data_IF_484759775098
#
_entry.id   IF_484759775098
#
_cell.length_a   1.000
_cell.length_b   1.000
_cell.length_c   1.000
_cell.angle_alpha   90.00
_cell.angle_beta   90.00
_cell.angle_gamma   90.00
#
_symmetry.space_group_name_H-M   'P 1'
#
loop_
_entity.id
_entity.type
_entity.pdbx_description
1 polymer ?
#
# COMPACT_ATOMS: atom_id res chain seq x y z
N UNK A 1 1.40 -30.33 -24.03
CA UNK A 1 2.35 -29.55 -24.42
C UNK A 1 3.85 -30.29 -24.65
N UNK A 2 4.42 -30.22 -25.54
CA UNK A 2 6.07 -30.01 -25.63
C UNK A 2 6.53 -29.30 -25.20
N UNK A 3 7.45 -29.01 -24.65
CA UNK A 3 8.22 -27.98 -23.88
C UNK A 3 9.15 -27.80 -25.10
N UNK A 4 9.88 -26.62 -25.31
CA UNK A 4 11.13 -26.36 -26.46
C UNK A 4 12.35 -26.61 -25.64
N UNK A 5 13.04 -27.56 -26.14
CA UNK A 5 14.31 -27.43 -25.39
C UNK A 5 15.15 -27.34 -27.14
N UNK A 6 16.33 -26.82 -26.13
CA UNK A 6 17.45 -26.26 -26.32
C UNK A 6 18.35 -26.76 -27.34
N UNK A 7 18.83 -27.14 -27.85
CA UNK A 7 20.22 -28.01 -28.47
C UNK A 7 21.08 -28.27 -27.01
N UNK A 8 21.27 -29.40 -26.75
CA UNK A 8 22.43 -29.84 -25.55
C UNK A 8 23.99 -29.63 -25.93
N UNK A 9 25.11 -29.54 -25.35
CA UNK A 9 26.45 -29.94 -25.88
C UNK A 9 26.10 -30.97 -26.52
N UNK A 10 25.80 -32.22 -26.28
CA UNK A 10 25.96 -33.37 -26.93
C UNK A 10 25.54 -32.91 -28.53
N UNK A 11 24.10 -32.21 -28.37
CA UNK A 11 23.35 -32.26 -29.90
C UNK A 11 24.22 -31.72 -30.87
N UNK A 12 25.23 -30.92 -29.91
CA UNK A 12 25.93 -29.49 -30.85
C UNK A 12 27.24 -30.82 -30.93
N UNK A 13 27.74 -31.14 -30.79
CA UNK A 13 28.84 -32.28 -31.01
C UNK A 13 28.41 -33.24 -32.22
N UNK A 14 27.23 -34.17 -31.93
CA UNK A 14 26.66 -34.54 -33.47
C UNK A 14 26.32 -33.73 -34.27
N UNK A 15 26.09 -32.34 -34.19
CA UNK A 15 25.97 -31.57 -35.61
C UNK A 15 27.18 -32.06 -36.11
N UNK A 16 28.71 -31.12 -35.34
CA UNK A 16 29.81 -31.32 -35.88
C UNK A 16 30.64 -32.31 -36.55
N UNK A 17 29.98 -33.74 -35.97
CA UNK A 17 30.22 -35.00 -36.31
C UNK A 17 29.65 -35.62 -37.80
N UNK A 18 28.37 -35.12 -37.79
CA UNK A 18 27.79 -34.88 -38.87
C UNK A 18 27.93 -34.22 -40.20
N UNK A 19 28.74 -33.34 -39.91
CA UNK A 19 29.01 -32.30 -40.75
C UNK A 19 29.89 -32.64 -41.67
N UNK A 20 31.06 -33.07 -40.45
CA UNK A 20 32.39 -33.94 -41.15
C UNK A 20 32.12 -34.97 -42.33
N UNK A 21 31.01 -35.64 -41.70
CA UNK A 21 30.31 -37.11 -42.69
C UNK A 21 30.01 -36.56 -44.31
N UNK A 22 29.73 -35.14 -43.82
CA UNK A 22 29.12 -34.73 -45.33
C UNK A 22 27.27 -34.62 -45.12
N UNK A 23 26.68 -34.61 -44.28
CA UNK A 23 25.62 -35.01 -44.37
C UNK A 23 24.64 -33.82 -44.11
N UNK A 24 23.86 -33.66 -44.75
CA UNK A 24 22.77 -32.25 -45.02
C UNK A 24 22.28 -32.26 -44.39
N UNK A 25 21.68 -30.79 -44.22
CA UNK A 25 20.51 -30.56 -42.72
C UNK A 25 19.53 -31.15 -42.19
N UNK A 26 18.85 -32.07 -43.47
CA UNK A 26 17.46 -32.85 -43.22
C UNK A 26 17.74 -34.39 -42.63
N UNK A 27 19.21 -34.62 -42.96
CA UNK A 27 19.17 -35.79 -42.60
C UNK A 27 19.79 -35.69 -41.19
N UNK A 28 20.91 -34.71 -40.85
CA UNK A 28 21.13 -33.92 -39.34
C UNK A 28 19.82 -33.90 -38.88
N UNK A 29 18.97 -33.00 -39.35
CA UNK A 29 17.98 -32.56 -38.19
C UNK A 29 17.08 -34.05 -37.61
N UNK A 30 16.45 -35.07 -38.84
CA UNK A 30 16.11 -36.51 -38.54
C UNK A 30 16.55 -36.77 -37.60
N UNK A 31 18.00 -36.94 -37.96
CA UNK A 31 18.96 -38.21 -36.15
C UNK A 31 19.03 -37.87 -35.20
N UNK A 32 18.95 -36.33 -35.35
CA UNK A 32 18.39 -35.60 -33.98
C UNK A 32 17.34 -35.73 -33.00
N UNK A 33 16.37 -35.74 -33.81
CA UNK A 33 14.77 -35.49 -33.81
C UNK A 33 14.43 -33.91 -33.74
N UNK A 34 15.11 -32.51 -34.61
CA UNK A 34 15.33 -31.59 -34.27
C UNK A 34 14.44 -31.00 -35.65
N UNK A 35 13.97 -30.04 -35.58
CA UNK A 35 13.47 -29.32 -36.82
C UNK A 35 14.84 -28.68 -37.75
N UNK A 36 14.68 -28.54 -38.74
CA UNK A 36 15.71 -28.19 -39.94
C UNK A 36 16.30 -27.30 -39.79
N UNK A 37 15.26 -26.04 -39.35
CA UNK A 37 15.13 -24.85 -39.21
C UNK A 37 16.37 -24.60 -37.78
N UNK A 38 16.64 -25.51 -36.77
CA UNK A 38 16.93 -25.27 -35.26
C UNK A 38 17.86 -25.46 -35.85
N UNK A 39 18.89 -26.56 -36.63
CA UNK A 39 20.27 -26.88 -36.94
C UNK A 39 20.43 -25.96 -37.91
N UNK A 40 20.43 -25.69 -38.81
CA UNK A 40 20.43 -23.83 -39.96
C UNK A 40 20.63 -22.83 -38.92
N UNK A 41 20.01 -22.33 -38.14
CA UNK A 41 20.01 -21.28 -37.34
C UNK A 41 21.40 -21.37 -36.12
N UNK A 42 21.37 -22.62 -35.62
CA UNK A 42 22.30 -22.94 -34.78
C UNK A 42 24.08 -22.93 -35.23
N UNK A 43 24.42 -23.50 -37.13
CA UNK A 43 25.57 -23.83 -37.67
C UNK A 43 25.65 -22.06 -37.38
N UNK A 44 24.60 -21.70 -38.69
CA UNK A 44 24.53 -19.95 -39.29
C UNK A 44 25.28 -19.17 -38.19
N UNK A 45 24.33 -19.35 -37.03
CA UNK A 45 25.21 -18.46 -35.42
C UNK A 45 26.42 -18.69 -34.75
N UNK A 46 26.70 -20.11 -35.28
CA UNK A 46 28.29 -20.44 -34.23
C UNK A 46 29.29 -20.91 -34.97
N UNK A 47 28.72 -20.67 -36.60
CA UNK A 47 29.80 -21.06 -36.94
C UNK A 47 30.99 -19.80 -37.37
N UNK A 48 32.38 -19.89 -37.03
CA UNK A 48 33.67 -19.15 -37.61
C UNK A 48 33.95 -19.46 -39.04
N UNK A 49 34.45 -18.80 -39.78
CA UNK A 49 35.00 -18.86 -40.96
C UNK A 49 34.22 -20.49 -41.50
N UNK A 50 34.95 -21.06 -41.67
CA UNK A 50 34.55 -22.55 -42.17
C UNK A 50 34.34 -23.58 -40.92
N UNK A 51 34.70 -23.47 -39.30
CA UNK A 51 34.46 -24.24 -38.81
C UNK A 51 33.59 -24.04 -37.47
N UNK A 52 33.12 -25.43 -37.46
CA UNK A 52 31.71 -25.28 -36.22
C UNK A 52 32.24 -25.87 -35.04
N UNK A 53 32.49 -25.43 -33.82
CA UNK A 53 33.07 -25.98 -32.67
C UNK A 53 32.23 -25.85 -31.56
N UNK A 54 31.36 -26.79 -31.12
CA UNK A 54 30.53 -27.24 -30.22
C UNK A 54 31.18 -26.59 -28.67
N UNK A 55 32.08 -26.50 -28.65
CA UNK A 55 32.35 -26.17 -27.27
C UNK A 55 32.18 -23.90 -27.37
N UNK A 56 32.36 -23.71 -28.14
CA UNK A 56 32.19 -22.22 -28.61
C UNK A 56 30.71 -22.29 -28.61
N UNK A 57 30.13 -22.91 -29.36
CA UNK A 57 28.67 -22.58 -30.14
C UNK A 57 27.73 -23.11 -28.62
N UNK A 58 28.10 -24.13 -27.31
CA UNK A 58 27.77 -23.75 -26.20
C UNK A 58 27.92 -22.24 -25.29
N UNK A 59 29.16 -22.20 -25.25
CA UNK A 59 29.41 -20.92 -24.33
C UNK A 59 28.65 -19.52 -25.12
N UNK A 60 28.61 -19.55 -26.75
CA UNK A 60 28.02 -18.59 -26.61
C UNK A 60 26.70 -18.42 -26.79
N UNK A 61 25.89 -19.83 -27.03
CA UNK A 61 24.91 -19.88 -26.12
C UNK A 61 24.27 -19.42 -24.91
N UNK A 62 25.07 -20.12 -23.77
CA UNK A 62 25.52 -19.10 -22.29
C UNK A 62 25.33 -17.86 -22.20
N UNK A 63 26.22 -17.24 -23.05
CA UNK A 63 26.03 -15.84 -22.88
C UNK A 63 25.38 -15.09 -23.20
N UNK A 64 24.49 -15.50 -24.49
CA UNK A 64 23.06 -14.98 -24.81
C UNK A 64 22.02 -15.31 -24.39
N UNK A 65 22.05 -16.64 -23.27
CA UNK A 65 20.65 -16.88 -22.47
C UNK A 65 21.53 -15.92 -21.13
N UNK A 66 22.37 -15.51 -20.80
CA UNK A 66 22.41 -14.38 -19.52
C UNK A 66 21.84 -13.58 -20.30
N UNK A 67 21.85 -12.82 -21.28
CA UNK A 67 20.76 -11.82 -21.82
C UNK A 67 19.84 -11.79 -22.29
N UNK A 68 19.04 -12.61 -22.53
CA UNK A 68 17.74 -12.69 -22.95
C UNK A 68 16.86 -13.39 -21.58
N UNK A 69 17.36 -13.15 -20.36
CA UNK A 69 16.81 -13.42 -19.37
C UNK A 69 16.43 -11.98 -19.07
N UNK A 70 15.06 -11.43 -18.67
CA UNK A 70 14.68 -9.97 -18.02
C UNK A 70 15.49 -9.95 -16.89
N UNK A 71 16.20 -8.34 -16.39
CA UNK A 71 16.66 -8.26 -15.36
C UNK A 71 15.44 -8.07 -14.14
N UNK A 72 15.58 -8.48 -12.96
CA UNK A 72 14.32 -8.39 -12.31
C UNK A 72 14.49 -6.86 -11.65
N UNK A 73 13.20 -6.07 -11.81
CA UNK A 73 13.00 -4.96 -11.59
C UNK A 73 13.45 -4.39 -10.46
N UNK A 74 13.71 -4.90 -9.10
CA UNK A 74 14.66 -4.76 -7.76
C UNK A 74 16.17 -4.92 -8.20
N UNK A 75 16.27 -5.66 -8.96
CA UNK A 75 18.03 -5.55 -8.93
C UNK A 75 18.82 -3.53 -9.28
N UNK A 76 17.52 -2.91 -9.63
CA UNK A 76 17.95 -1.72 -9.46
C UNK A 76 17.79 -0.65 -8.47
N UNK A 77 19.12 -0.37 -8.06
CA UNK A 77 19.72 0.33 -6.71
C UNK A 77 18.52 1.24 -6.50
N UNK A 78 18.04 2.47 -7.36
CA UNK A 78 17.72 3.04 -6.96
C UNK A 78 16.35 3.34 -7.04
N UNK A 79 15.62 2.26 -7.70
CA UNK A 79 14.08 1.96 -7.12
C UNK A 79 14.04 0.75 -6.08
N UNK A 80 14.67 0.21 -5.95
CA UNK A 80 14.96 -0.78 -4.67
C UNK A 80 15.06 0.28 -3.24
N UNK A 81 16.00 1.50 -3.57
CA UNK A 81 16.00 2.18 -2.37
C UNK A 81 14.59 3.41 -2.04
N UNK A 82 13.74 3.49 -3.24
CA UNK A 82 13.25 4.42 -2.98
C UNK A 82 11.47 3.36 -2.82
N UNK A 83 11.38 2.32 -3.09
CA UNK A 83 10.44 1.21 -2.29
C UNK A 83 11.16 0.54 -0.86
N UNK A 84 12.05 0.82 -0.36
CA UNK A 84 12.58 0.21 0.94
C UNK A 84 11.97 1.50 1.79
N UNK A 85 12.27 2.99 1.52
CA UNK A 85 11.92 4.05 1.86
C UNK A 85 10.70 4.44 2.20
N UNK A 86 9.44 4.14 1.40
CA UNK A 86 8.26 4.43 1.36
C UNK A 86 7.88 3.03 1.82
N UNK A 87 8.26 1.86 2.17
CA UNK A 87 7.96 0.63 2.80
C UNK A 87 8.20 0.97 4.48
N UNK A 88 9.38 0.75 4.57
CA UNK A 88 9.82 1.19 5.77
C UNK A 88 9.78 2.46 6.86
N UNK A 89 9.40 3.40 6.14
CA UNK A 89 9.97 4.72 7.01
C UNK A 89 8.53 5.24 6.92
N UNK A 90 7.47 5.26 5.89
CA UNK A 90 6.43 5.95 5.47
C UNK A 90 5.78 4.92 5.68
N UNK A 91 5.88 3.42 6.03
CA UNK A 91 4.59 2.69 6.43
C UNK A 91 3.54 2.61 4.58
N UNK A 92 3.92 2.83 3.32
CA UNK A 92 3.09 2.62 2.26
C UNK A 92 3.45 1.21 2.14
N UNK A 93 2.00 0.91 1.59
CA UNK A 93 1.93 -0.82 1.15
C UNK A 93 2.47 -0.68 -0.35
N UNK A 94 2.94 -2.05 -0.38
CA UNK A 94 3.23 -2.65 -1.90
C UNK A 94 2.14 -1.97 -2.92
N UNK A 95 0.77 -1.73 -2.63
CA UNK A 95 -0.44 -1.68 -3.86
C UNK A 95 0.13 0.26 -3.34
N UNK A 96 0.16 0.91 -2.64
CA UNK A 96 0.33 2.55 -2.64
C UNK A 96 1.30 2.65 -3.28
N UNK A 97 2.72 2.03 -2.85
CA UNK A 97 4.22 1.98 -3.56
C UNK A 97 3.92 2.32 -5.58
N UNK A 98 3.49 1.15 -5.79
CA UNK A 98 3.17 0.25 -7.08
C UNK A 98 2.47 1.47 -7.95
N UNK A 99 1.53 2.10 -7.06
CA UNK A 99 0.02 2.70 -7.60
C UNK A 99 0.74 4.59 -7.83
N UNK A 100 2.01 4.92 -6.75
CA UNK A 100 2.14 6.15 -6.89
C UNK A 100 3.23 6.24 -8.16
N UNK A 101 4.35 5.35 -8.18
CA UNK A 101 5.31 5.22 -8.91
C UNK A 101 4.61 5.43 -10.29
N UNK A 102 3.38 4.46 -10.48
CA UNK A 102 2.89 4.71 -11.73
C UNK A 102 1.93 6.24 -12.48
N UNK A 103 1.40 6.61 -11.09
CA UNK A 103 1.03 8.06 -11.08
C UNK A 103 1.53 8.76 -11.91
N UNK A 104 3.02 9.22 -11.02
CA UNK A 104 4.35 10.14 -11.20
C UNK A 104 4.97 9.84 -12.76
N UNK A 105 4.72 8.53 -13.38
CA UNK A 105 5.50 7.97 -14.53
C UNK A 105 6.47 7.86 -14.08
N UNK A 106 7.24 7.68 -13.53
CA UNK A 106 8.44 7.42 -12.81
C UNK A 106 9.19 6.43 -13.78
N UNK A 107 9.97 6.44 -14.09
CA UNK A 107 11.44 5.79 -15.46
C UNK A 107 11.06 4.61 -14.96
N UNK A 108 11.30 3.85 -13.99
CA UNK A 108 11.12 2.92 -13.29
C UNK A 108 9.66 2.59 -12.58
N UNK A 109 8.74 1.90 -13.18
CA UNK A 109 7.80 1.10 -12.13
C UNK A 109 7.65 -0.23 -12.01
N UNK A 110 7.05 -0.73 -11.01
CA UNK A 110 7.09 -2.03 -10.08
C UNK A 110 6.14 -2.43 -10.15
N UNK A 111 5.32 -3.78 -9.93
CA UNK A 111 4.10 -4.28 -9.65
C UNK A 111 4.02 -4.31 -8.31
N UNK A 112 3.16 -3.98 -7.15
CA UNK A 112 2.87 -4.76 -6.07
C UNK A 112 3.23 -5.93 -5.72
N UNK A 113 3.04 -7.42 -6.86
CA UNK A 113 3.73 -8.75 -6.46
C UNK A 113 4.89 -8.49 -6.61
N UNK A 114 5.59 -7.88 -7.16
CA UNK A 114 6.79 -7.50 -6.89
C UNK A 114 7.62 -7.13 -5.90
N UNK A 115 6.89 -6.14 -5.35
CA UNK A 115 7.32 -5.64 -3.80
C UNK A 115 7.07 -6.61 -2.86
N UNK A 116 6.11 -7.54 -3.28
CA UNK A 116 5.93 -8.09 -2.18
C UNK A 116 6.46 -9.37 -1.83
N UNK A 117 6.79 -9.86 -3.16
CA UNK A 117 7.97 -10.96 -3.64
C UNK A 117 9.33 -10.71 -2.95
N UNK A 118 9.89 -8.91 -3.25
CA UNK A 118 11.02 -8.27 -2.68
C UNK A 118 10.83 -8.44 -0.83
N UNK A 119 10.08 -8.38 -0.18
CA UNK A 119 9.76 -8.02 1.48
C UNK A 119 9.82 -9.41 1.29
N UNK A 120 9.40 -10.72 0.93
CA UNK A 120 9.44 -12.14 1.12
C UNK A 120 11.02 -12.32 1.44
N UNK A 121 11.44 -12.08 0.24
CA UNK A 121 12.93 -12.22 -0.13
C UNK A 121 14.14 -11.67 0.76
N UNK A 122 13.48 -10.51 1.20
CA UNK A 122 14.62 -9.71 2.39
C UNK A 122 15.16 -8.67 1.63
N UNK A 123 14.75 -8.48 0.77
CA UNK A 123 15.35 -7.17 -0.24
C UNK A 123 15.50 -6.32 0.48
N UNK A 124 14.88 -6.26 1.44
CA UNK A 124 14.05 -4.66 2.55
C UNK A 124 15.10 -4.62 3.68
N UNK A 125 15.53 -5.52 4.31
CA UNK A 125 15.89 -6.13 5.63
C UNK A 125 16.98 -5.00 5.49
N UNK A 126 17.22 -5.13 7.06
CA UNK A 126 18.61 -4.77 7.53
C UNK A 126 19.72 -5.74 7.71
N UNK A 127 21.16 -5.24 8.10
CA UNK A 127 21.54 -6.36 7.57
C UNK A 127 21.76 -7.16 9.18
N UNK A 128 22.11 -8.04 9.38
CA UNK A 128 22.06 -9.28 10.25
C UNK A 128 20.86 -9.30 11.82
N UNK A 129 19.56 -9.78 10.87
CA UNK A 129 18.68 -9.84 11.33
C UNK A 129 19.05 -11.13 12.71
N UNK A 130 19.16 -10.96 13.84
CA UNK A 130 18.87 -12.51 14.64
C UNK A 130 17.95 -13.34 14.19
N UNK A 131 17.95 -14.20 14.79
CA UNK A 131 17.40 -15.81 14.52
C UNK A 131 16.27 -15.62 15.28
N UNK A 132 15.13 -15.69 14.27
CA UNK A 132 13.80 -15.44 14.34
C UNK A 132 13.10 -13.98 14.05
N UNK A 133 13.74 -13.02 13.91
CA UNK A 133 13.33 -11.23 13.70
C UNK A 133 13.19 -11.68 12.06
N UNK A 134 11.64 -11.69 11.82
CA UNK A 134 10.83 -11.62 10.72
C UNK A 134 10.93 -10.07 9.65
N UNK A 135 12.22 -9.24 10.00
CA UNK A 135 12.48 -8.57 9.08
C UNK A 135 11.23 -7.02 8.34
N UNK A 136 11.19 -6.88 7.25
CA UNK A 136 10.58 -5.63 6.73
C UNK A 136 9.26 -6.45 6.85
N UNK A 137 8.79 -7.75 6.46
CA UNK A 137 7.54 -8.53 6.07
C UNK A 137 6.76 -8.06 7.80
N UNK A 138 7.54 -7.87 9.04
CA UNK A 138 6.48 -6.84 10.14
C UNK A 138 6.03 -5.77 9.99
N UNK A 139 6.36 -5.12 8.85
CA UNK A 139 4.95 -4.09 8.87
C UNK A 139 4.50 -4.30 7.76
N UNK A 140 3.91 -4.97 6.68
CA UNK A 140 2.51 -5.50 6.78
C UNK A 140 1.53 -5.36 7.51
N UNK A 141 0.52 -5.34 7.25
CA UNK A 141 -0.08 -4.54 8.03
C UNK A 141 -1.45 -5.89 8.56
N UNK A 142 -1.00 -6.90 7.41
CA UNK A 142 -2.08 -8.36 7.20
C UNK A 142 -1.76 -9.08 8.61
N UNK A 143 -2.60 -8.90 9.44
CA UNK A 143 -2.53 -10.28 10.67
C UNK A 143 -4.21 -10.47 10.68
N UNK A 144 -4.04 -11.49 10.01
CA UNK A 144 -5.40 -12.13 10.05
C UNK A 144 -6.21 -12.06 11.78
N UNK A 145 -7.30 -11.48 11.22
CA UNK A 145 -8.22 -11.64 12.75
C UNK A 145 -8.94 -12.38 13.06
N UNK A 146 -9.18 -13.57 13.95
CA UNK A 146 -10.43 -14.63 14.28
C UNK A 146 -11.71 -13.15 14.63
N UNK A 147 -12.53 -13.49 13.84
CA UNK A 147 -13.84 -12.93 14.34
C UNK A 147 -14.52 -13.47 15.56
N UNK A 148 -14.60 -13.08 16.59
CA UNK A 148 -15.15 -13.42 17.72
C UNK A 148 -16.79 -12.93 17.57
N UNK A 149 -17.76 -13.38 17.45
CA UNK A 149 -19.36 -12.63 17.77
C UNK A 149 -19.47 -12.63 19.10
N UNK A 150 -19.59 -11.94 19.83
CA UNK A 150 -20.12 -11.27 21.47
C UNK A 150 -21.24 -10.55 21.03
N UNK A 151 -22.57 -10.80 21.82
CA UNK A 151 -23.56 -10.45 21.88
C UNK A 151 -23.58 -9.41 23.29
N UNK A 152 -22.96 -8.33 22.32
CA UNK A 152 -22.70 -6.95 23.20
C UNK A 152 -24.31 -6.40 22.97
N UNK A 153 -24.52 -6.03 24.61
CA UNK A 153 -25.87 -5.38 25.08
C UNK A 153 -24.99 -3.73 25.33
N UNK A 154 -25.47 -2.87 24.48
CA UNK A 154 -24.64 -1.50 24.99
C UNK A 154 -25.62 -1.04 26.40
N UNK A 155 -24.48 -0.92 27.26
CA UNK A 155 -25.33 -0.14 28.79
C UNK A 155 -24.88 0.87 28.94
N UNK A 156 -24.53 2.40 27.61
CA UNK A 156 -23.82 3.41 28.27
C UNK A 156 -25.35 4.44 27.94
N UNK A 157 -25.20 5.54 28.55
CA UNK A 157 -25.85 6.39 28.48
C UNK A 157 -26.34 6.95 27.21
N UNK A 158 -27.43 7.88 27.02
CA UNK A 158 -28.05 7.99 25.72
C UNK A 158 -27.36 9.86 25.71
N UNK A 159 -27.21 10.16 24.60
CA UNK A 159 -26.39 10.90 23.97
C UNK A 159 -28.05 11.99 23.54
N UNK A 160 -27.74 12.82 24.04
CA UNK A 160 -29.19 14.32 22.92
C UNK A 160 -28.69 13.84 21.47
N UNK A 161 -29.28 13.50 20.39
CA UNK A 161 -29.39 13.56 18.62
C UNK A 161 -30.29 15.05 18.87
N UNK A 162 -28.97 15.75 17.58
CA UNK A 162 -29.55 16.93 16.90
C UNK A 162 -30.31 16.01 15.40
N UNK A 163 -29.49 15.72 14.08
CA UNK A 163 -29.84 15.58 13.59
C UNK A 163 -29.49 13.64 13.18
N UNK A 164 -30.69 13.22 12.46
CA UNK A 164 -30.24 11.31 12.32
C UNK A 164 -29.58 11.62 10.93
N UNK A 165 -28.69 10.44 10.73
CA UNK A 165 -27.84 10.44 9.38
C UNK A 165 -28.70 10.62 8.19
N UNK A 166 -29.51 9.58 8.55
CA UNK A 166 -30.88 9.74 7.01
C UNK A 166 -31.05 11.27 6.71
N UNK A 167 -30.82 12.20 7.51
CA UNK A 167 -31.22 13.84 7.21
C UNK A 167 -29.85 14.11 6.51
N UNK A 168 -28.97 13.70 6.81
CA UNK A 168 -27.53 14.12 6.23
C UNK A 168 -27.69 14.32 4.44
N UNK A 169 -26.69 15.57 4.14
CA UNK A 169 -26.88 15.97 2.45
C UNK A 169 -26.24 15.08 1.53
N UNK A 170 -27.15 14.06 0.49
CA UNK A 170 -26.88 13.76 -0.56
C UNK A 170 -25.62 13.92 -0.74
N UNK A 171 -24.82 14.94 -0.75
CA UNK A 171 -23.10 15.40 -1.54
C UNK A 171 -22.89 14.91 -0.46
N UNK A 172 -23.30 14.77 0.74
CA UNK A 172 -21.99 13.87 1.77
C UNK A 172 -22.17 12.52 2.07
N UNK A 173 -23.61 12.01 1.72
CA UNK A 173 -23.47 10.89 1.86
C UNK A 173 -22.52 10.16 0.20
N UNK A 174 -22.31 11.04 -0.50
CA UNK A 174 -22.08 10.39 -1.83
C UNK A 174 -20.54 11.07 -1.87
N UNK A 175 -19.95 11.51 -0.98
CA UNK A 175 -18.68 11.74 -0.83
C UNK A 175 -18.10 12.91 -2.09
N UNK A 176 -19.16 13.79 -2.33
CA UNK A 176 -18.80 15.21 -3.68
C UNK A 176 -18.17 16.25 -3.74
N UNK A 177 -18.35 16.43 -1.90
CA UNK A 177 -17.62 17.80 -1.70
C UNK A 177 -16.71 17.54 -0.44
N UNK A 178 -16.00 18.56 -0.26
CA UNK A 178 -15.35 18.79 0.91
C UNK A 178 -15.65 19.28 1.94
N UNK A 179 -15.38 18.92 3.25
CA UNK A 179 -15.68 19.28 4.37
C UNK A 179 -17.21 19.09 5.20
N UNK A 180 -17.34 17.89 4.77
CA UNK A 180 -18.18 16.87 5.62
C UNK A 180 -17.27 15.41 6.14
N UNK A 181 -16.86 15.88 7.21
CA UNK A 181 -16.11 14.83 8.02
C UNK A 181 -16.70 13.70 9.13
N UNK A 182 -16.07 12.71 8.98
CA UNK A 182 -16.63 11.60 9.84
C UNK A 182 -15.53 11.76 11.17
N UNK A 183 -16.16 11.82 12.39
CA UNK A 183 -15.13 11.86 13.79
C UNK A 183 -15.68 10.75 14.56
N UNK A 184 -13.91 10.28 15.23
CA UNK A 184 -13.77 9.00 16.27
C UNK A 184 -12.76 9.42 17.03
N UNK A 185 -12.92 8.70 18.06
CA UNK A 185 -11.58 9.16 19.14
C UNK A 185 -11.05 7.26 18.86
N UNK A 186 -9.84 7.46 19.06
CA UNK A 186 -8.84 6.48 19.29
C UNK A 186 -7.86 6.46 20.22
N UNK A 187 -8.81 5.38 21.57
CA UNK A 187 -8.25 4.97 22.28
C UNK A 187 -6.95 4.43 22.69
N UNK A 188 -6.32 5.04 23.53
CA UNK A 188 -4.80 4.05 23.98
C UNK A 188 -5.08 3.05 25.05
N UNK A 189 -4.27 3.23 25.92
CA UNK A 189 -5.05 3.08 27.42
C UNK A 189 -6.44 3.16 27.82
N UNK A 190 -7.37 2.20 28.33
CA UNK A 190 -8.77 2.69 28.57
C UNK A 190 -8.19 3.89 30.25
N UNK A 191 -9.79 4.69 29.95
CA UNK A 191 -9.38 6.13 30.66
C UNK A 191 -8.61 7.11 30.95
N UNK A 192 -7.18 7.02 29.88
CA UNK A 192 -6.35 7.83 29.72
C UNK A 192 -6.43 8.79 28.13
N UNK A 193 -5.49 9.32 27.99
CA UNK A 193 -5.60 10.29 27.02
C UNK A 193 -5.86 9.45 25.67
N UNK A 194 -6.53 10.15 24.38
CA UNK A 194 -7.15 9.47 23.23
C UNK A 194 -6.34 10.49 22.07
N UNK A 195 -6.67 10.19 20.70
CA UNK A 195 -6.80 10.78 19.71
C UNK A 195 -8.32 11.15 19.19
N UNK A 196 -8.67 12.34 19.06
CA UNK A 196 -9.47 12.93 18.26
C UNK A 196 -9.11 12.90 17.05
N UNK A 197 -9.88 12.01 16.27
CA UNK A 197 -9.53 12.05 14.61
C UNK A 197 -11.24 12.44 13.79
N UNK A 198 -10.41 13.42 13.03
CA UNK A 198 -11.87 14.36 12.01
C UNK A 198 -11.18 13.31 10.36
N UNK A 199 -11.83 12.95 9.86
CA UNK A 199 -11.68 12.50 8.44
C UNK A 199 -12.34 12.53 7.06
N UNK A 200 -11.99 14.08 6.30
CA UNK A 200 -12.99 14.45 5.16
C UNK A 200 -13.03 13.00 4.51
N UNK A 201 -14.72 13.18 4.25
CA UNK A 201 -15.13 11.96 3.38
C UNK A 201 -15.24 11.95 1.95
N UNK A 202 -14.45 13.18 0.90
CA UNK A 202 -13.96 13.10 0.02
C UNK A 202 -12.74 12.74 0.00
N UNK A 203 -11.67 13.56 0.02
CA UNK A 203 -10.27 13.46 0.37
C UNK A 203 -9.44 12.44 1.25
N UNK A 204 -9.96 12.04 2.35
CA UNK A 204 -9.18 11.07 3.08
C UNK A 204 -8.26 12.18 4.55
N UNK A 205 -8.61 13.76 4.08
CA UNK A 205 -7.87 13.99 5.10
C UNK A 205 -8.14 14.23 6.20
N UNK A 206 -7.12 13.88 7.11
CA UNK A 206 -7.25 13.90 8.55
C UNK A 206 -6.46 15.41 9.35
N UNK A 207 -7.15 15.38 10.62
CA UNK A 207 -7.19 16.45 11.06
C UNK A 207 -7.42 15.90 12.57
N UNK A 208 -7.32 16.93 13.89
CA UNK A 208 -7.37 16.29 14.89
C UNK A 208 -6.32 16.90 15.83
N UNK A 209 -6.01 15.83 16.90
CA UNK A 209 -5.26 15.65 18.15
C UNK A 209 -5.52 15.14 19.06
N UNK A 210 -4.48 15.04 20.07
CA UNK A 210 -4.46 14.54 21.56
C UNK A 210 -5.28 15.19 22.42
N UNK A 211 -6.16 14.21 23.24
CA UNK A 211 -7.19 15.17 24.14
C UNK A 211 -6.60 14.36 25.27
N UNK A 212 -6.14 14.62 27.02
CA UNK A 212 -5.64 14.04 27.64
C UNK A 212 -6.53 13.27 28.30
N UNK A 213 -7.56 13.04 28.13
CA UNK A 213 -8.59 12.46 28.81
C UNK A 213 -9.69 12.18 27.82
N UNK A 214 -10.27 11.14 27.57
CA UNK A 214 -11.76 10.78 26.41
C UNK A 214 -12.61 11.55 27.79
N UNK A 215 -13.80 12.77 27.06
CA UNK A 215 -14.44 12.96 27.70
C UNK A 215 -15.25 14.52 26.56
N UNK A 216 -16.08 14.84 26.89
CA UNK A 216 -17.20 15.75 25.93
C UNK A 216 -16.28 16.95 25.67
N UNK A 217 -16.16 17.71 27.10
CA UNK A 217 -15.28 19.21 26.81
C UNK A 217 -14.05 19.26 25.94
N UNK A 218 -13.13 17.99 26.10
CA UNK A 218 -11.70 17.92 25.61
C UNK A 218 -12.14 17.75 24.21
N UNK A 219 -13.15 16.63 23.73
CA UNK A 219 -13.29 16.15 22.47
C UNK A 219 -13.66 17.36 21.87
N UNK A 220 -14.56 18.03 22.18
CA UNK A 220 -15.48 19.18 21.36
C UNK A 220 -14.09 20.72 21.16
N UNK A 221 -12.94 20.56 22.34
CA UNK A 221 -12.45 21.61 22.19
C UNK A 221 -11.01 21.55 21.23
N UNK A 222 -10.47 19.90 21.02
CA UNK A 222 -9.82 19.60 20.07
C UNK A 222 -10.50 19.69 18.14
N UNK A 223 -12.00 19.44 18.31
CA UNK A 223 -12.65 19.48 17.25
C UNK A 223 -12.45 20.46 16.76
N UNK A 224 -13.00 21.86 17.53
CA UNK A 224 -13.19 23.34 17.25
C UNK A 224 -11.73 23.59 16.40
N UNK A 225 -10.88 23.42 17.10
CA UNK A 225 -9.08 24.00 16.88
C UNK A 225 -8.76 23.14 15.67
N UNK A 226 -9.24 21.71 15.59
CA UNK A 226 -8.18 21.11 14.55
C UNK A 226 -9.33 20.99 12.78
N UNK A 227 -10.09 22.02 13.24
CA UNK A 227 -11.44 22.50 11.96
C UNK A 227 -11.30 23.57 11.68
N UNK A 228 -10.74 24.34 12.68
CA UNK A 228 -10.43 26.07 12.69
C UNK A 228 -9.73 26.33 10.96
N UNK A 229 -10.24 27.50 10.41
CA UNK A 229 -10.18 27.86 8.92
C UNK A 229 -10.08 26.48 8.07
N UNK A 230 -10.67 25.64 8.14
CA UNK A 230 -10.82 24.35 7.20
C UNK A 230 -12.35 24.69 6.46
N UNK A 231 -12.60 24.19 5.89
CA UNK A 231 -14.23 24.02 4.84
C UNK A 231 -14.63 22.75 5.96
N UNK A 232 -15.90 23.69 6.38
CA UNK A 232 -17.01 22.12 7.53
C UNK A 232 -18.00 22.76 6.90
N UNK A 233 -18.80 21.74 6.37
CA UNK A 233 -20.05 21.37 5.80
C UNK A 233 -20.95 20.68 6.92
N UNK A 234 -20.68 19.33 7.46
CA UNK A 234 -21.03 18.81 8.10
C UNK A 234 -19.88 18.05 9.26
N UNK A 235 -20.65 17.45 10.34
CA UNK A 235 -19.55 16.66 11.23
C UNK A 235 -20.42 15.38 11.91
N UNK A 236 -19.88 13.89 11.35
CA UNK A 236 -20.36 12.82 11.54
C UNK A 236 -19.41 12.14 12.70
N UNK A 237 -20.20 12.14 14.26
CA UNK A 237 -19.46 11.52 15.09
C UNK A 237 -20.13 9.71 15.12
N UNK A 238 -20.26 9.22 16.15
CA UNK A 238 -20.69 7.92 16.23
C UNK A 238 -21.22 8.61 17.83
N UNK A 239 -22.60 7.70 18.61
CA UNK A 239 -23.39 7.78 19.63
C UNK A 239 -22.76 8.26 20.75
N UNK A 240 -21.33 7.85 21.10
CA UNK A 240 -20.54 7.94 22.29
C UNK A 240 -20.55 9.00 23.11
N UNK A 241 -20.74 9.33 24.02
CA UNK A 241 -20.70 9.83 25.01
C UNK A 241 -19.62 11.33 25.28
N UNK A 242 -18.62 10.76 24.35
CA UNK A 242 -17.15 11.81 24.55
C UNK A 242 -17.80 12.48 22.74
N UNK A 243 -18.91 12.91 22.28
CA UNK A 243 -19.56 13.48 21.54
C UNK A 243 -21.13 14.28 22.28
N UNK A 244 -21.01 14.25 23.34
CA UNK A 244 -21.94 14.82 24.05
C UNK A 244 -22.64 16.52 23.91
N UNK A 245 -21.50 17.15 24.03
CA UNK A 245 -20.68 18.50 23.62
C UNK A 245 -21.05 18.92 22.18
N UNK A 246 -21.77 18.52 21.25
CA UNK A 246 -21.51 19.01 20.11
C UNK A 246 -22.63 19.82 19.48
N UNK A 247 -23.32 20.66 20.76
CA UNK A 247 -24.07 21.97 20.15
C UNK A 247 -23.09 22.83 20.42
N UNK A 248 -21.88 22.99 21.25
CA UNK A 248 -20.48 24.12 21.02
C UNK A 248 -19.96 24.03 20.02
N UNK A 249 -19.59 22.76 18.90
CA UNK A 249 -19.10 22.67 18.29
C UNK A 249 -20.01 23.06 16.97
N UNK A 250 -21.24 23.16 17.35
CA UNK A 250 -22.05 23.53 16.19
C UNK A 250 -22.14 25.33 16.44
N UNK A 251 -22.19 25.88 17.20
CA UNK A 251 -22.26 27.22 17.42
C UNK A 251 -20.68 28.00 17.40
N UNK A 252 -19.80 26.98 17.49
CA UNK A 252 -18.75 27.51 17.13
C UNK A 252 -17.81 27.93 15.60
N UNK A 253 -18.28 26.44 14.91
CA UNK A 253 -18.07 26.27 14.09
C UNK A 253 -19.30 26.36 12.71
N UNK A 254 -20.87 26.75 13.52
CA UNK A 254 -21.68 26.85 12.29
C UNK A 254 -21.98 25.70 11.31
N UNK A 255 -21.88 24.40 11.85
CA UNK A 255 -21.97 23.03 11.09
C UNK A 255 -22.82 22.09 11.87
N UNK A 256 -23.90 21.55 11.38
CA UNK A 256 -24.96 20.66 11.61
C UNK A 256 -23.90 19.63 12.13
N UNK A 257 -24.39 18.70 12.84
CA UNK A 257 -23.82 17.67 13.51
C UNK A 257 -24.98 16.04 12.66
N UNK A 258 -24.46 14.63 12.28
CA UNK A 258 -25.89 14.02 12.26
C UNK A 258 -24.87 12.55 12.80
N UNK A 259 -26.06 12.25 13.51
CA UNK A 259 -25.47 10.78 14.33
C UNK A 259 -26.19 9.70 13.94
N UNK A 260 -25.11 8.39 13.01
CA UNK A 260 -25.79 7.44 12.85
C UNK A 260 -26.83 6.49 13.25
N UNK A 261 -27.52 5.46 13.25
CA UNK A 261 -28.59 4.59 14.23
C UNK A 261 -27.88 4.02 14.58
N UNK A 262 -28.31 3.46 15.81
CA UNK A 262 -28.02 2.34 17.21
C UNK A 262 -27.56 0.95 16.08
N UNK A 263 -26.51 0.52 16.36
CA UNK A 263 -25.91 -0.83 15.75
C UNK A 263 -25.49 -0.76 14.13
N UNK A 264 -24.99 0.64 13.58
CA UNK A 264 -24.70 0.93 12.23
C UNK A 264 -23.53 1.25 12.19
N UNK A 265 -22.55 0.58 12.88
CA UNK A 265 -21.34 0.77 12.43
C UNK A 265 -20.54 1.24 10.73
N UNK A 266 -21.28 -0.01 9.54
CA UNK A 266 -20.60 0.65 8.51
C UNK A 266 -21.04 1.43 8.17
N UNK A 267 -21.78 2.72 8.42
CA UNK A 267 -21.86 3.94 7.94
C UNK A 267 -20.74 4.25 7.86
N UNK A 268 -19.73 4.44 9.02
CA UNK A 268 -18.52 5.38 8.83
C UNK A 268 -16.88 4.58 8.66
N UNK A 269 -17.47 3.74 7.59
CA UNK A 269 -16.27 2.90 7.23
C UNK A 269 -15.14 4.10 6.51
N UNK A 270 -14.64 5.01 6.63
CA UNK A 270 -13.67 6.26 6.42
C UNK A 270 -13.29 6.20 7.76
N UNK A 271 -13.93 6.55 8.47
CA UNK A 271 -12.83 6.44 10.31
C UNK A 271 -12.50 4.65 10.55
N UNK A 272 -13.36 3.82 10.21
CA UNK A 272 -12.49 2.18 10.37
C UNK A 272 -11.64 2.44 9.78
N UNK A 273 -11.05 2.75 8.03
CA UNK A 273 -10.04 2.76 8.02
C UNK A 273 -8.78 3.22 8.00
N UNK A 274 -8.94 4.81 8.77
CA UNK A 274 -7.83 5.83 8.98
C UNK A 274 -7.74 5.26 10.24
N UNK A 275 -8.70 4.69 11.26
CA UNK A 275 -8.32 4.28 12.25
C UNK A 275 -7.50 3.37 12.48
N UNK A 276 -7.51 2.34 11.46
CA UNK A 276 -6.51 1.56 10.87
C UNK A 276 -5.21 1.28 11.11
N UNK A 277 -5.02 2.88 10.06
CA UNK A 277 -3.42 3.43 9.80
C UNK A 277 -2.82 3.75 10.95
N UNK A 278 -4.37 4.53 11.72
CA UNK A 278 -3.15 4.96 13.05
C UNK A 278 -2.70 4.37 13.90
N UNK A 279 -3.31 3.25 14.08
CA UNK A 279 -2.91 1.93 14.60
C UNK A 279 -1.23 1.35 14.44
N UNK A 280 -0.92 1.57 13.36
CA UNK A 280 0.64 1.00 12.95
C UNK A 280 1.55 2.19 13.45
N UNK A 281 1.47 3.44 13.80
CA UNK A 281 1.99 4.73 14.42
C UNK A 281 1.46 4.27 16.31
N UNK A 282 0.42 4.11 16.65
CA UNK A 282 -0.27 4.07 18.10
C UNK A 282 -0.92 2.82 18.32
N UNK A 283 -0.19 1.80 18.26
CA UNK A 283 -0.96 0.26 18.76
C UNK A 283 -2.06 0.25 19.85
N UNK A 284 -2.79 -0.58 19.56
CA UNK A 284 -3.43 -0.73 20.14
C UNK A 284 -3.08 -0.81 22.35
N UNK A 285 -3.17 -0.25 23.26
CA UNK A 285 -2.85 -0.50 24.74
C UNK A 285 -1.90 0.27 25.41
N UNK A 286 -1.00 1.03 23.90
CA UNK A 286 -0.09 1.98 23.99
C UNK A 286 -0.85 3.36 24.85
N UNK A 287 0.09 3.85 25.94
CA UNK A 287 -0.16 4.93 26.44
C UNK A 287 -0.54 5.95 25.47
N UNK A 288 -0.90 6.95 25.62
CA UNK A 288 -1.03 8.33 24.85
C UNK A 288 -0.54 9.64 25.68
N UNK A 289 -0.28 9.44 26.82
CA UNK A 289 -0.63 10.47 27.43
C UNK A 289 0.94 11.33 27.58
N UNK A 290 2.09 10.60 27.22
CA UNK A 290 3.18 11.09 26.93
C UNK A 290 3.78 11.29 25.73
N UNK A 291 3.02 11.10 24.81
CA UNK A 291 2.73 11.33 23.63
C UNK A 291 2.47 13.12 23.08
N UNK A 292 3.29 13.48 22.79
CA UNK A 292 3.03 15.02 22.20
C UNK A 292 2.09 15.73 21.03
N UNK A 293 1.51 16.75 21.32
CA UNK A 293 0.79 17.42 20.18
C UNK A 293 1.64 16.96 18.89
N UNK A 294 2.83 17.46 18.94
CA UNK A 294 3.52 17.51 17.81
C UNK A 294 3.82 16.48 17.22
N UNK A 295 3.77 15.20 17.73
CA UNK A 295 4.31 13.87 17.48
C UNK A 295 2.86 13.49 16.40
N UNK A 296 2.00 14.27 16.94
CA UNK A 296 0.47 13.81 16.69
C UNK A 296 0.07 14.14 15.19
N UNK A 297 0.39 15.34 15.24
CA UNK A 297 0.62 16.47 14.21
C UNK A 297 1.12 15.59 13.00
N UNK A 298 2.54 15.19 13.43
CA UNK A 298 3.46 14.86 12.55
C UNK A 298 2.58 13.31 11.46
N UNK A 299 2.30 12.21 12.29
CA UNK A 299 1.57 10.99 12.01
C UNK A 299 0.47 11.64 11.62
N UNK A 300 -0.38 12.76 11.83
CA UNK A 300 -1.62 12.73 10.57
C UNK A 300 -1.05 13.42 9.69
N UNK A 301 0.31 13.91 9.44
CA UNK A 301 0.68 14.73 7.90
C UNK A 301 1.24 13.41 7.04
N UNK A 302 2.35 12.49 7.69
CA UNK A 302 2.65 11.37 6.98
C UNK A 302 0.93 10.89 6.45
N UNK A 303 -0.56 10.43 7.42
CA UNK A 303 -0.86 10.01 6.94
C UNK A 303 -1.92 10.55 5.63
N UNK A 304 -1.45 12.09 5.72
CA UNK A 304 -2.16 13.06 4.62
C UNK A 304 -1.51 13.22 3.28
N UNK A 305 -0.07 12.42 3.27
CA UNK A 305 1.02 12.63 2.63
C UNK A 305 0.96 10.97 2.08
N UNK A 306 0.62 10.06 2.28
CA UNK A 306 0.33 8.56 2.08
C UNK A 306 -1.10 8.36 0.76
N UNK A 307 -0.20 8.27 -0.17
CA UNK A 307 -1.34 7.69 -1.35
C UNK A 307 -2.62 6.78 -0.83
N UNK A 308 -3.86 6.71 -1.69
CA UNK A 308 -4.88 6.15 -1.26
C UNK A 308 -5.29 5.60 -2.93
N UNK A 309 -5.50 4.59 -2.54
CA UNK A 309 -6.35 3.70 -4.14
C UNK A 309 -7.68 4.47 -4.70
N UNK A 310 -7.70 4.67 -3.18
CA UNK A 310 -9.75 5.11 -3.47
C UNK A 310 -9.14 6.42 -4.03
N UNK A 311 -8.47 7.32 -4.23
CA UNK A 311 -8.18 8.65 -4.90
C UNK A 311 -6.93 8.70 -5.69
N UNK A 312 -7.23 6.95 -6.38
CA UNK A 312 -6.23 6.97 -7.63
C UNK A 312 -4.74 7.02 -6.87
N UNK A 313 -4.49 6.79 -6.30
CA UNK A 313 -3.05 7.12 -5.63
C UNK A 313 -2.76 8.15 -6.03
N UNK A 314 -3.59 9.17 -5.73
CA UNK A 314 -3.43 10.60 -5.07
C UNK A 314 -3.07 10.38 -3.31
N UNK A 315 -2.54 11.44 -2.75
CA UNK A 315 -2.42 11.86 -1.55
C UNK A 315 -4.24 12.53 -1.13
N UNK A 316 -4.25 12.07 0.56
CA UNK A 316 -5.23 12.97 0.92
C UNK A 316 -5.34 14.83 1.08
N UNK A 317 -3.72 14.90 0.97
CA UNK A 317 -2.82 16.32 1.03
C UNK A 317 -3.70 16.66 -0.35
N UNK A 318 -3.00 16.00 -1.13
CA UNK A 318 -3.20 16.73 -2.83
C UNK A 318 -4.81 16.82 -3.03
N UNK A 319 -5.61 15.89 -2.77
CA UNK A 319 -7.09 16.25 -2.89
C UNK A 319 -7.53 17.48 -2.11
N UNK A 320 -7.44 17.27 -1.19
CA UNK A 320 -8.05 18.59 -0.16
C UNK A 320 -7.77 20.01 -0.28
N UNK A 321 -6.43 20.11 -0.64
CA UNK A 321 -5.56 21.14 -1.20
C UNK A 321 -5.92 21.76 -2.67
N UNK A 322 -5.89 20.28 -3.39
CA UNK A 322 -5.65 20.32 -4.82
C UNK A 322 -4.87 20.75 -5.15
N UNK A 323 -3.34 20.14 -4.83
CA UNK A 323 -2.04 20.57 -5.37
C UNK A 323 -1.41 19.14 -6.00
N UNK A 324 -0.70 19.41 -6.65
CA UNK A 324 -0.20 17.80 -7.16
C UNK A 324 1.18 18.12 -6.52
N UNK A 325 1.87 17.35 -5.72
CA UNK A 325 3.01 16.75 -5.60
C UNK A 325 3.49 15.62 -5.85
N UNK A 326 5.07 15.83 -6.27
CA UNK A 326 5.90 14.59 -6.16
C UNK A 326 6.85 14.26 -5.21
N UNK A 327 6.09 13.01 -5.19
CA UNK A 327 6.73 11.92 -3.97
C UNK A 327 7.66 11.30 -3.82
N UNK A 328 8.34 10.56 -4.93
CA UNK A 328 8.74 9.47 -5.66
C UNK A 328 9.69 9.83 -7.02
#
# INVERSE_FOLDING_TARGET
MCHYHHLTLIEREKIMFFRAQGKNLSTIAGELGRNKATIAREISRNTLGKDYIPALAQENYRERRKKCRPHKKLDSINLRTIVKDKFIQHQWSPEEIAGRLRLEKHCESVSYATVYRGIYAGLFDDEKLSHGARGAVRKLRHKGKPRHKKGYVERRGKIRVSNELSARPRAANNRRRLGDWESDTVAGKTGRACLVTLVDRKSRFVAGGKADKKNARQVSRIIIRALQGLPVKTITPDRKTEFARHDEVTSALHVPFYFPEPHQPWQRGTNENTNGLLREYFPKGQDLTDVSQEHVQEIFDELNMRPRKCLGFQTPYEVFYKRSLHLI
#
